data_IF_760632218977
#
_entry.id   IF_760632218977
#
_cell.length_a   1.000
_cell.length_b   1.000
_cell.length_c   1.000
_cell.angle_alpha   90.00
_cell.angle_beta   90.00
_cell.angle_gamma   90.00
#
_symmetry.space_group_name_H-M   'P 1'
#
loop_
_entity.id
_entity.type
_entity.pdbx_description
1 polymer ?
#
# COMPACT_ATOMS: atom_id res chain seq x y z
N UNK A 1 -15.85 -8.12 -18.58
CA UNK A 1 -14.49 -7.48 -18.48
C UNK A 1 -14.40 -8.34 -16.99
N UNK A 2 -13.51 -8.97 -16.52
CA UNK A 2 -13.26 -9.74 -15.49
C UNK A 2 -13.77 -9.25 -14.33
N UNK A 3 -14.44 -9.91 -13.45
CA UNK A 3 -14.85 -9.32 -11.96
C UNK A 3 -13.44 -9.48 -11.31
N UNK A 4 -13.09 -8.11 -11.01
CA UNK A 4 -12.15 -7.84 -10.11
C UNK A 4 -12.88 -6.98 -9.08
N UNK A 5 -12.64 -8.42 -7.82
CA UNK A 5 -13.17 -8.06 -6.52
C UNK A 5 -12.01 -7.42 -5.49
N UNK A 6 -12.21 -6.16 -5.09
CA UNK A 6 -11.07 -5.91 -3.87
C UNK A 6 -11.36 -5.89 -2.19
N UNK A 7 -10.81 -6.41 -1.67
CA UNK A 7 -10.99 -6.57 -0.39
C UNK A 7 -9.96 -5.80 0.33
N UNK A 8 -10.03 -4.85 1.03
CA UNK A 8 -9.31 -4.44 2.01
C UNK A 8 -9.39 -5.11 3.28
N UNK A 9 -8.43 -5.16 3.76
CA UNK A 9 -8.21 -5.90 5.25
C UNK A 9 -6.95 -4.99 6.33
N UNK A 10 -7.34 -4.69 7.39
CA UNK A 10 -6.23 -3.91 8.54
C UNK A 10 -5.27 -5.50 8.81
N UNK A 11 -3.71 -4.95 8.23
CA UNK A 11 -2.66 -5.82 8.44
C UNK A 11 -2.14 -5.59 9.65
N UNK A 12 -2.03 -4.27 9.83
CA UNK A 12 -0.95 -3.67 11.15
C UNK A 12 -1.41 -2.11 11.24
N UNK A 13 -0.98 -2.17 12.80
CA UNK A 13 -1.38 -0.86 13.51
C UNK A 13 0.05 -0.17 14.09
N UNK A 14 0.30 1.00 13.95
CA UNK A 14 1.81 1.56 14.72
C UNK A 14 0.99 2.46 15.90
N UNK A 15 1.55 2.09 16.74
CA UNK A 15 0.97 2.99 18.15
C UNK A 15 1.79 4.61 17.89
N UNK A 16 0.92 5.10 18.08
CA UNK A 16 1.27 6.80 17.57
C UNK A 16 2.02 7.17 18.98
N UNK A 17 2.84 8.15 18.85
CA UNK A 17 3.63 8.88 20.00
C UNK A 17 2.40 10.22 20.75
N UNK A 18 2.53 10.30 21.95
CA UNK A 18 1.34 11.10 22.82
C UNK A 18 0.83 12.18 21.69
N UNK A 19 1.69 13.13 21.32
CA UNK A 19 1.44 14.45 20.84
C UNK A 19 0.77 14.00 19.49
N UNK A 20 1.00 13.09 18.38
CA UNK A 20 0.36 12.61 17.32
C UNK A 20 -0.94 12.06 17.91
N UNK A 21 -0.68 11.39 19.07
CA UNK A 21 -2.89 10.85 19.07
C UNK A 21 -2.89 12.00 19.65
N UNK A 22 -2.98 13.43 20.19
CA UNK A 22 -3.85 14.52 20.33
C UNK A 22 -3.87 15.18 19.33
N UNK A 23 -2.78 14.90 18.07
CA UNK A 23 -3.04 15.97 16.87
C UNK A 23 -4.09 15.22 16.42
N UNK A 24 -4.13 14.23 15.93
CA UNK A 24 -5.08 13.26 14.99
C UNK A 24 -6.15 12.59 15.68
N UNK A 25 -6.12 12.89 17.33
CA UNK A 25 -7.12 12.40 18.12
C UNK A 25 -7.98 10.76 17.93
N UNK A 26 -6.61 10.19 17.63
CA UNK A 26 -6.61 8.35 17.22
C UNK A 26 -5.25 7.99 18.14
N UNK A 27 -5.21 6.67 18.83
CA UNK A 27 -3.92 5.93 19.41
C UNK A 27 -3.12 4.94 18.37
N UNK A 28 -3.92 4.64 17.40
CA UNK A 28 -3.48 3.42 16.45
C UNK A 28 -3.20 3.90 15.10
N UNK A 29 -2.32 4.42 14.46
CA UNK A 29 -1.70 4.36 13.01
C UNK A 29 -2.16 3.20 12.00
N UNK A 30 -3.43 3.13 11.11
CA UNK A 30 -3.66 1.88 10.71
C UNK A 30 -2.75 1.64 9.44
N UNK A 31 -2.15 0.32 8.66
CA UNK A 31 -2.08 0.08 7.69
C UNK A 31 -3.21 -1.08 7.34
N UNK A 32 -3.13 -0.85 5.71
CA UNK A 32 -4.69 -1.54 5.23
C UNK A 32 -3.78 -2.52 3.67
N UNK A 33 -3.85 -3.52 3.54
CA UNK A 33 -3.35 -4.03 2.74
C UNK A 33 -4.68 -4.42 1.39
N UNK A 34 -4.38 -5.10 0.51
CA UNK A 34 -5.38 -4.76 -0.19
C UNK A 34 -5.66 -6.62 -0.67
N UNK A 35 -6.21 -7.34 -0.56
CA UNK A 35 -6.62 -8.91 -1.83
C UNK A 35 -7.27 -8.17 -2.91
N UNK A 36 -6.72 -8.57 -4.55
CA UNK A 36 -7.86 -8.73 -5.41
C UNK A 36 -7.45 -9.97 -5.77
N UNK A 37 -9.20 -10.24 -5.94
CA UNK A 37 -9.48 -11.82 -6.41
C UNK A 37 -9.26 -11.13 -8.26
N UNK A 38 -8.55 -11.83 -9.23
CA UNK A 38 -8.36 -11.67 -10.37
C UNK A 38 -8.53 -13.10 -11.01
N UNK A 39 -8.75 -13.43 -12.16
CA UNK A 39 -9.14 -15.10 -12.62
C UNK A 39 -7.64 -15.58 -13.57
N UNK A 40 -6.52 -14.84 -12.28
CA UNK A 40 -5.54 -15.40 -12.75
C UNK A 40 -4.57 -15.42 -11.25
N UNK A 41 -5.60 -15.73 -10.05
CA UNK A 41 -5.18 -16.05 -8.86
C UNK A 41 -5.38 -14.73 -8.07
N UNK A 42 -4.84 -14.44 -6.91
CA UNK A 42 -4.80 -13.24 -5.89
C UNK A 42 -3.41 -12.65 -6.43
N UNK A 43 -3.70 -11.83 -6.06
CA UNK A 43 -2.70 -9.96 -6.14
C UNK A 43 -2.87 -9.46 -4.92
N UNK A 44 -2.02 -9.02 -4.51
CA UNK A 44 -1.87 -8.01 -3.40
C UNK A 44 -1.28 -7.03 -3.13
N UNK A 45 -1.66 -5.71 -2.84
CA UNK A 45 -1.44 -4.60 -2.87
C UNK A 45 -1.33 -4.32 -1.03
N UNK A 46 0.65 -4.10 -1.17
CA UNK A 46 0.82 -3.72 0.70
C UNK A 46 0.76 -5.17 0.88
N UNK A 47 1.59 -5.41 2.04
CA UNK A 47 0.97 -6.59 3.33
C UNK A 47 1.64 -5.75 4.76
N UNK A 48 1.59 -4.74 4.93
CA UNK A 48 2.02 -3.87 6.46
C UNK A 48 3.21 -4.88 7.24
N UNK A 49 3.66 -4.32 8.27
CA UNK A 49 4.48 -4.70 9.04
C UNK A 49 4.96 -5.50 9.51
N UNK A 50 6.43 -5.61 9.01
CA UNK A 50 6.86 -7.27 9.56
C UNK A 50 7.00 -7.29 10.90
N UNK A 51 8.08 -8.58 11.53
CA UNK A 51 7.92 -9.14 12.57
C UNK A 51 9.49 -9.10 13.32
N UNK A 52 10.19 -9.08 14.61
CA UNK A 52 11.16 -9.20 15.53
C UNK A 52 12.39 -8.09 14.83
N UNK A 53 11.81 -6.84 14.57
CA UNK A 53 12.98 -6.16 14.62
C UNK A 53 12.84 -4.96 15.89
N UNK A 54 13.77 -5.42 17.06
CA UNK A 54 13.81 -4.84 17.68
C UNK A 54 13.48 -3.06 18.29
N UNK A 55 13.89 -2.23 17.09
CA UNK A 55 14.10 -0.91 17.25
C UNK A 55 12.44 -0.53 16.66
N UNK A 56 11.79 -1.29 15.30
CA UNK A 56 10.63 -1.14 14.97
C UNK A 56 9.59 -1.45 16.34
N UNK A 57 10.05 -2.50 17.14
CA UNK A 57 8.92 -2.98 18.07
C UNK A 57 8.76 -1.80 19.30
N UNK A 58 9.84 -1.41 19.78
CA UNK A 58 10.43 -0.23 20.64
C UNK A 58 9.59 0.67 20.44
N UNK A 59 9.65 1.19 18.68
CA UNK A 59 9.62 2.75 18.86
C UNK A 59 8.05 2.92 18.51
N UNK A 60 7.69 2.00 18.28
CA UNK A 60 5.98 1.72 17.13
C UNK A 60 5.24 1.13 17.84
N UNK A 61 5.84 0.38 18.68
CA UNK A 61 4.70 -0.97 19.23
C UNK A 61 3.66 -1.50 18.16
N UNK A 62 4.13 -1.89 17.66
CA UNK A 62 2.66 -2.41 16.83
C UNK A 62 2.07 -3.58 16.78
N UNK A 63 0.96 -3.75 16.82
CA UNK A 63 0.15 -4.49 16.42
C UNK A 63 -0.32 -5.27 15.18
N UNK A 64 0.62 -6.73 14.61
CA UNK A 64 0.91 -7.14 13.59
C UNK A 64 -0.10 -8.21 13.38
N UNK A 65 -0.62 -8.60 12.23
CA UNK A 65 -1.66 -9.67 11.69
C UNK A 65 -0.35 -10.35 10.66
N UNK A 66 -0.36 -11.97 10.79
CA UNK A 66 0.25 -12.53 9.98
C UNK A 66 -0.46 -12.21 8.66
N UNK A 67 -0.09 -12.20 7.57
CA UNK A 67 -0.09 -11.84 6.51
C UNK A 67 -1.06 -13.01 5.96
N UNK A 68 -1.10 -14.39 6.07
CA UNK A 68 -1.46 -15.31 5.97
C UNK A 68 -3.22 -15.52 6.92
N UNK A 69 -2.69 -15.13 8.08
CA UNK A 69 -4.45 -15.30 9.17
C UNK A 69 -5.10 -13.95 8.82
N UNK A 70 -4.80 -12.69 7.97
CA UNK A 70 -5.32 -11.72 7.69
C UNK A 70 -6.00 -12.07 6.28
N UNK A 71 -5.52 -13.18 5.91
CA UNK A 71 -5.84 -13.43 4.35
C UNK A 71 -7.03 -14.55 4.48
N UNK A 72 -6.64 -15.48 5.56
CA UNK A 72 -7.76 -16.58 5.79
C UNK A 72 -8.69 -16.28 6.12
N UNK A 73 -9.06 -14.82 6.94
CA UNK A 73 -10.36 -14.57 7.15
C UNK A 73 -11.20 -14.28 6.66
N UNK A 74 -10.79 -13.73 5.00
CA UNK A 74 -11.75 -13.95 3.72
C UNK A 74 -11.47 -15.19 2.92
N UNK A 75 -11.10 -15.95 3.77
CA UNK A 75 -11.35 -17.39 2.56
C UNK A 75 -10.23 -17.10 1.71
N UNK A 76 -9.02 -16.70 1.40
CA UNK A 76 -7.46 -16.62 0.86
C UNK A 76 -6.66 -17.15 1.29
N UNK A 77 -6.30 -18.25 0.58
CA UNK A 77 -4.92 -18.93 0.98
C UNK A 77 -3.70 -18.15 0.55
N UNK A 78 -2.56 -18.07 1.35
CA UNK A 78 -1.21 -17.16 1.22
C UNK A 78 -0.73 -17.89 -0.28
N UNK A 79 -0.41 -19.33 -0.10
CA UNK A 79 -0.06 -19.86 -1.71
C UNK A 79 -0.79 -19.94 -2.33
N UNK A 80 -2.08 -19.13 -2.94
CA UNK A 80 -2.68 -18.64 -3.80
C UNK A 80 -2.62 -17.16 -4.66
N UNK A 81 -1.93 -16.50 -3.57
CA UNK A 81 -0.80 -15.11 -3.98
C UNK A 81 -0.08 -15.29 -5.36
N UNK A 82 -0.20 -14.61 -6.47
CA UNK A 82 0.42 -14.72 -7.80
C UNK A 82 1.20 -13.91 -8.28
N UNK A 83 1.00 -12.59 -7.19
CA UNK A 83 1.97 -11.37 -7.12
C UNK A 83 1.43 -10.35 -6.27
N UNK A 84 2.86 -9.62 -6.10
CA UNK A 84 2.45 -8.42 -4.82
C UNK A 84 3.21 -7.26 -5.80
N UNK A 85 2.73 -6.13 -5.30
CA UNK A 85 3.15 -4.70 -5.47
C UNK A 85 2.94 -3.96 -4.21
N UNK A 86 3.97 -3.25 -3.65
CA UNK A 86 3.98 -2.45 -2.73
C UNK A 86 3.65 -0.66 -3.23
N UNK A 87 3.28 -0.48 -2.50
CA UNK A 87 2.78 1.36 -3.15
C UNK A 87 4.01 2.02 -3.08
N UNK A 88 5.07 1.74 -1.51
CA UNK A 88 6.50 1.87 -1.76
C UNK A 88 6.91 0.92 -0.64
N UNK A 89 8.82 0.81 -0.31
CA UNK A 89 9.15 0.12 0.37
C UNK A 89 9.74 0.73 2.00
N UNK A 90 8.79 1.43 2.70
CA UNK A 90 8.74 1.67 4.31
C UNK A 90 8.32 0.73 5.34
N UNK A 91 8.86 0.34 6.27
CA UNK A 91 8.61 -0.86 6.49
C UNK A 91 7.18 -1.52 7.14
N UNK A 92 5.91 -0.08 7.13
CA UNK A 92 4.99 -0.86 7.04
C UNK A 92 3.47 -0.72 5.65
N UNK A 93 4.72 -1.20 4.90
CA UNK A 93 3.93 -1.56 3.11
C UNK A 93 4.51 -2.80 3.03
N UNK A 94 5.77 -3.16 3.49
CA UNK A 94 6.64 -3.79 2.90
C UNK A 94 7.31 -5.18 3.64
N UNK A 95 7.16 -5.11 5.50
CA UNK A 95 7.40 -5.51 6.18
C UNK A 95 7.21 -7.01 6.19
N UNK A 96 6.20 -7.50 5.67
CA UNK A 96 5.84 -9.02 5.38
C UNK A 96 6.09 -9.79 4.00
N UNK A 97 7.01 -9.21 3.66
CA UNK A 97 7.60 -9.21 1.83
C UNK A 97 8.19 -10.48 2.05
N UNK A 98 8.93 -11.05 3.42
CA UNK A 98 10.00 -12.27 3.82
C UNK A 98 8.47 -13.17 3.87
N UNK A 99 7.46 -13.02 4.17
CA UNK A 99 6.39 -14.20 4.19
C UNK A 99 6.01 -14.22 2.78
N UNK A 100 5.81 -13.70 1.86
CA UNK A 100 5.45 -13.89 0.51
C UNK A 100 6.22 -15.37 0.37
N UNK A 101 5.46 -16.48 -0.85
CA UNK A 101 6.19 -17.82 -1.17
C UNK A 101 6.62 -17.30 -2.31
N UNK A 102 8.18 -18.01 -2.34
CA UNK A 102 9.15 -18.16 -3.28
C UNK A 102 8.65 -18.49 -4.52
N UNK A 103 9.43 -17.03 -5.56
CA UNK A 103 8.61 -17.06 -6.53
C UNK A 103 7.58 -16.26 -7.09
N UNK A 104 7.14 -16.10 -6.49
CA UNK A 104 5.76 -15.19 -6.45
C UNK A 104 6.36 -13.36 -6.71
N UNK A 105 6.30 -12.90 -7.72
CA UNK A 105 6.74 -11.83 -8.13
C UNK A 105 6.42 -11.04 -7.83
N UNK A 106 7.62 -9.77 -6.70
CA UNK A 106 7.21 -8.84 -6.09
C UNK A 106 7.29 -7.30 -6.65
N UNK A 107 6.66 -6.70 -7.25
CA UNK A 107 6.34 -5.49 -8.33
C UNK A 107 7.00 -3.74 -7.50
N UNK A 108 8.12 -3.39 -7.81
CA UNK A 108 8.28 -2.05 -7.56
C UNK A 108 8.90 -1.10 -8.54
N UNK A 109 8.80 0.18 -7.91
CA UNK A 109 9.50 1.08 -9.12
C UNK A 109 11.21 1.50 -9.01
N UNK A 110 11.75 1.76 -9.94
CA UNK A 110 13.03 1.46 -9.96
C UNK A 110 13.55 3.04 -9.16
N UNK A 111 12.55 3.83 -9.15
CA UNK A 111 13.22 4.87 -7.85
C UNK A 111 12.91 4.41 -6.50
N UNK A 112 12.32 3.84 -6.17
CA UNK A 112 12.00 3.36 -4.92
C UNK A 112 13.68 2.37 -4.63
N UNK A 113 13.36 1.03 -5.63
CA UNK A 113 14.33 0.48 -5.54
C UNK A 113 15.48 0.78 -5.18
N UNK A 114 16.03 2.20 -6.20
CA UNK A 114 17.58 2.74 -5.61
C UNK A 114 17.45 3.41 -4.19
N UNK A 115 16.26 3.42 -3.46
CA UNK A 115 16.36 4.57 -2.56
C UNK A 115 16.57 2.64 -1.14
N UNK A 116 15.85 1.93 -1.20
CA UNK A 116 15.94 0.77 -0.15
C UNK A 116 16.83 0.41 0.30
N UNK A 117 18.33 0.68 0.26
CA UNK A 117 19.43 0.35 1.39
C UNK A 117 20.03 1.76 1.82
N UNK A 118 19.50 2.99 1.30
CA UNK A 118 19.36 3.97 2.59
C UNK A 118 19.39 3.87 3.79
N UNK A 119 19.81 4.74 4.63
CA UNK A 119 19.55 4.30 5.89
C UNK A 119 18.44 5.12 6.39
N UNK A 120 17.82 3.89 7.55
CA UNK A 120 16.63 4.73 7.86
C UNK A 120 15.07 4.15 7.39
N UNK A 121 15.44 4.02 5.89
CA UNK A 121 14.67 3.74 4.81
C UNK A 121 13.82 2.99 4.68
N UNK A 122 14.38 1.57 5.36
CA UNK A 122 13.66 0.37 5.58
C UNK A 122 14.00 -0.20 6.67
N UNK A 123 13.38 -2.11 6.98
CA UNK A 123 14.28 -2.88 7.33
C UNK A 123 14.84 -3.62 6.77
N UNK A 124 16.39 -3.61 6.31
CA UNK A 124 17.20 -4.77 5.42
C UNK A 124 16.59 -6.06 5.26
N UNK A 125 16.60 -6.52 6.52
CA UNK A 125 16.39 -8.20 6.97
C UNK A 125 15.43 -8.50 6.14
N UNK A 126 14.00 -7.37 5.85
CA UNK A 126 12.76 -8.00 5.11
C UNK A 126 12.57 -7.54 4.04
N UNK A 127 13.34 -7.00 3.30
CA UNK A 127 13.66 -6.72 1.90
C UNK A 127 14.70 -7.85 1.49
N UNK A 128 16.24 -8.20 1.96
CA UNK A 128 16.96 -9.06 1.21
C UNK A 128 16.75 -10.33 1.48
N UNK A 129 15.32 -10.37 2.38
CA UNK A 129 15.27 -11.98 2.77
C UNK A 129 15.29 -13.10 1.70
N UNK A 130 16.17 -14.31 1.80
CA UNK A 130 16.42 -15.35 0.56
C UNK A 130 15.01 -16.09 0.21
N UNK A 131 15.05 -15.81 -0.98
CA UNK A 131 14.07 -16.18 -1.41
C UNK A 131 12.36 -15.43 -2.04
N UNK A 132 13.42 -14.23 -2.03
CA UNK A 132 12.01 -12.96 -2.41
C UNK A 132 12.19 -12.45 -4.29
N UNK A 133 11.69 -12.70 -4.66
CA UNK A 133 11.30 -12.06 -6.48
C UNK A 133 11.70 -10.92 -6.37
N UNK A 134 12.04 -9.90 -6.57
CA UNK A 134 11.50 -8.32 -7.36
C UNK A 134 11.56 -8.46 -8.68
N UNK A 135 10.84 -7.56 -8.72
CA UNK A 135 10.64 -6.97 -10.30
C UNK A 135 10.45 -6.01 -10.44
N UNK A 136 11.89 -4.80 -10.65
CA UNK A 136 12.02 -3.76 -10.30
C UNK A 136 11.68 -3.02 -12.18
N UNK A 137 10.25 -2.08 -11.85
CA UNK A 137 9.62 -1.41 -13.18
C UNK A 137 9.88 0.05 -13.22
N UNK A 138 9.92 0.06 -14.33
CA UNK A 138 10.24 1.93 -15.01
C UNK A 138 8.45 2.16 -15.66
N UNK A 139 8.49 3.16 -14.99
CA UNK A 139 6.74 3.92 -15.27
C UNK A 139 5.44 2.86 -15.03
N UNK A 140 4.70 3.25 -16.21
CA UNK A 140 3.52 2.32 -16.13
C UNK A 140 3.43 1.03 -16.20
N UNK A 141 3.22 0.19 -15.92
CA UNK A 141 2.80 -1.39 -16.57
C UNK A 141 1.26 -1.89 -16.02
N UNK A 142 1.23 -2.58 -17.36
CA UNK A 142 0.18 -3.80 -16.85
C UNK A 142 0.68 -5.06 -16.20
N UNK A 143 0.53 -4.99 -15.05
CA UNK A 143 1.07 -6.55 -14.09
C UNK A 143 -0.11 -7.86 -14.21
N UNK A 144 -1.47 -7.80 -14.71
CA UNK A 144 -2.18 -8.28 -15.20
C UNK A 144 -3.08 -7.68 -15.96
N UNK A 145 -4.29 -8.30 -16.83
CA UNK A 145 -5.14 -8.03 -17.43
C UNK A 145 -6.18 -7.32 -16.48
N UNK A 146 -6.12 -5.95 -17.02
CA UNK A 146 -6.65 -4.83 -16.01
C UNK A 146 -6.08 -4.37 -14.81
N UNK A 147 -4.99 -4.50 -14.57
CA UNK A 147 -4.20 -4.54 -13.39
C UNK A 147 -3.14 -3.71 -13.84
N UNK A 148 -2.97 -2.34 -13.33
CA UNK A 148 -2.01 -1.29 -13.66
C UNK A 148 -1.09 -1.09 -12.69
N UNK A 149 0.04 -1.27 -12.64
CA UNK A 149 0.54 -0.06 -11.62
C UNK A 149 1.19 1.10 -12.57
N UNK A 150 0.69 2.44 -11.65
CA UNK A 150 1.03 3.26 -11.98
C UNK A 150 2.37 3.93 -10.74
N UNK A 151 3.05 4.86 -11.43
CA UNK A 151 3.98 5.81 -10.63
C UNK A 151 3.45 6.48 -9.85
N UNK A 152 3.01 7.25 -9.11
CA UNK A 152 2.58 8.60 -8.15
C UNK A 152 3.45 8.71 -6.98
N UNK A 153 4.59 9.65 -7.87
CA UNK A 153 5.78 10.24 -6.68
C UNK A 153 5.09 11.20 -5.70
N UNK A 154 5.52 11.11 -4.59
CA UNK A 154 5.20 12.12 -3.85
C UNK A 154 5.79 11.92 -2.44
N UNK A 155 4.90 10.95 -1.35
CA UNK A 155 5.70 10.17 -0.14
C UNK A 155 6.93 9.52 -0.52
N UNK A 156 6.96 8.90 -1.43
CA UNK A 156 8.63 8.51 -2.14
C UNK A 156 9.21 8.47 -3.46
N UNK A 157 9.82 8.87 -3.90
CA UNK A 157 10.05 9.46 -5.08
C UNK A 157 10.07 7.98 -5.89
N UNK A 158 9.53 6.99 -5.49
CA UNK A 158 9.34 5.46 -6.51
C UNK A 158 8.27 5.48 -6.03
N UNK A 159 7.35 5.44 -5.23
CA UNK A 159 5.67 5.35 -4.96
C UNK A 159 4.67 4.96 -6.40
N UNK A 160 4.23 4.35 -5.99
CA UNK A 160 3.16 3.31 -7.17
C UNK A 160 1.62 3.35 -6.39
N UNK A 161 0.62 3.72 -7.74
CA UNK A 161 -0.59 2.92 -6.62
C UNK A 161 -0.84 2.06 -7.79
N UNK A 162 -2.11 1.04 -7.42
CA UNK A 162 -2.81 0.18 -8.42
C UNK A 162 -3.68 0.63 -8.84
N UNK A 163 -4.28 0.78 -10.34
CA UNK A 163 -5.59 1.14 -10.94
C UNK A 163 -6.21 -0.25 -11.33
N UNK A 164 -7.11 -0.76 -10.95
CA UNK A 164 -7.86 -1.73 -11.78
C UNK A 164 -9.31 -1.35 -12.53
N UNK A 165 -9.44 -2.05 -13.47
CA UNK A 165 -10.43 -1.92 -14.71
C UNK A 165 -11.63 -3.33 -14.11
N UNK A 166 -12.60 -3.01 -13.55
CA UNK A 166 -13.58 -3.65 -12.98
C UNK A 166 -14.46 -3.34 -13.67
N UNK A 167 -15.91 -3.90 -13.22
CA UNK A 167 -17.10 -4.10 -13.85
C UNK A 167 -17.65 -2.64 -13.86
N UNK A 168 -17.68 -2.22 -12.67
CA UNK A 168 -18.57 -0.85 -12.43
C UNK A 168 -17.77 0.15 -12.85
N UNK A 169 -16.58 0.35 -13.00
CA UNK A 169 -15.58 0.92 -13.72
C UNK A 169 -13.96 0.91 -13.07
N UNK A 170 -13.18 1.88 -13.17
CA UNK A 170 -12.17 2.04 -12.57
C UNK A 170 -12.34 2.17 -11.05
N UNK A 171 -11.01 1.62 -10.79
CA UNK A 171 -10.99 1.34 -9.01
C UNK A 171 -9.44 1.54 -8.66
N UNK A 172 -8.81 2.48 -7.85
CA UNK A 172 -7.98 2.84 -7.52
C UNK A 172 -7.35 2.48 -5.94
N UNK A 173 -5.82 2.09 -5.99
CA UNK A 173 -5.43 1.68 -4.98
C UNK A 173 -4.48 2.44 -4.21
N UNK A 174 -4.64 4.10 -3.86
CA UNK A 174 -3.61 4.49 -3.86
C UNK A 174 -2.65 4.77 -3.13
N UNK A 175 -2.31 3.91 -2.06
CA UNK A 175 -1.40 3.59 -1.18
C UNK A 175 -1.31 4.62 -0.42
N UNK A 176 0.06 5.17 -0.64
CA UNK A 176 0.24 6.53 0.30
C UNK A 176 0.23 7.86 -0.54
N UNK A 177 0.03 7.68 -1.52
CA UNK A 177 0.09 9.22 -2.61
C UNK A 177 -1.04 10.05 -1.76
N UNK A 178 -2.51 9.32 -1.39
CA UNK A 178 -3.13 10.05 -0.07
C UNK A 178 -3.45 9.44 1.34
N UNK A 179 -3.39 10.03 2.22
CA UNK A 179 -3.45 9.10 3.23
C UNK A 179 -5.44 8.69 3.85
N UNK A 180 -5.96 9.56 3.30
CA UNK A 180 -7.25 9.39 3.44
C UNK A 180 -8.23 9.59 2.60
N UNK A 181 -9.66 9.71 2.65
CA UNK A 181 -10.58 9.70 2.09
C UNK A 181 -11.09 10.82 1.81
N UNK A 182 -10.50 12.15 3.18
CA UNK A 182 -10.74 13.48 2.98
C UNK A 182 -9.64 13.78 2.55
N UNK A 183 -8.18 13.65 2.45
CA UNK A 183 -7.82 14.52 1.34
C UNK A 183 -8.07 14.21 0.43
N UNK A 184 -9.09 13.17 -0.30
CA UNK A 184 -8.67 12.81 -1.56
C UNK A 184 -10.01 13.89 -2.00
N UNK A 185 -11.44 13.89 -0.92
CA UNK A 185 -12.13 15.31 -1.30
C UNK A 185 -12.12 16.62 -0.90
N UNK A 186 -10.46 16.26 -0.62
CA UNK A 186 -10.00 18.08 -0.86
C UNK A 186 -9.20 18.73 0.88
N UNK A 187 -9.77 18.12 1.92
CA UNK A 187 -9.39 18.28 2.96
C UNK A 187 -7.90 18.80 3.33
N UNK A 188 -7.35 19.39 3.88
CA UNK A 188 -6.24 19.77 4.82
C UNK A 188 -5.79 18.64 5.81
N UNK A 189 -5.33 17.69 5.88
CA UNK A 189 -5.30 16.77 7.11
C UNK A 189 -3.92 16.99 7.81
N UNK A 190 -4.04 17.17 9.16
CA UNK A 190 -2.93 17.06 9.82
C UNK A 190 -1.94 16.09 9.64
N UNK A 191 -0.73 16.23 9.33
CA UNK A 191 0.60 15.30 9.46
C UNK A 191 1.01 14.32 10.57
N UNK A 192 1.40 13.40 10.57
CA UNK A 192 2.27 12.72 11.07
C UNK A 192 4.04 13.15 10.74
N UNK A 193 4.38 13.05 11.40
CA UNK A 193 5.79 13.52 10.91
C UNK A 193 6.55 11.80 10.30
N UNK A 194 6.89 12.15 8.87
CA UNK A 194 7.23 11.74 7.84
C UNK A 194 5.57 11.03 7.27
N UNK A 195 4.83 11.43 7.42
CA UNK A 195 3.47 10.52 6.71
C UNK A 195 2.46 11.27 5.89
N UNK A 196 3.25 12.69 5.48
CA UNK A 196 2.36 13.51 4.69
C UNK A 196 2.85 14.07 3.05
N UNK A 197 2.53 12.54 2.45
CA UNK A 197 2.43 13.24 0.90
C UNK A 197 2.12 14.31 0.70
N UNK A 198 0.88 15.39 1.40
CA UNK A 198 0.53 16.02 0.42
C UNK A 198 1.71 17.90 0.26
N UNK A 199 3.18 17.38 1.05
CA UNK A 199 4.45 18.44 1.34
C UNK A 199 5.25 18.11 0.45
N UNK A 200 5.40 16.56 -0.08
CA UNK A 200 6.30 16.21 -1.16
C UNK A 200 5.98 16.58 -2.57
N UNK A 201 7.39 17.23 -3.54
CA UNK A 201 6.93 18.19 -4.78
C UNK A 201 6.11 17.43 -6.14
N UNK A 202 6.16 15.84 -5.48
CA UNK A 202 5.58 15.28 -6.62
C UNK A 202 3.54 14.83 -6.10
N UNK A 203 3.21 15.54 -5.42
CA UNK A 203 1.96 15.11 -4.56
C UNK A 203 0.86 15.73 -5.39
N UNK A 204 0.90 16.73 -5.86
CA UNK A 204 -0.22 17.57 -6.66
C UNK A 204 -0.57 16.72 -8.17
N UNK A 205 0.61 16.16 -8.55
CA UNK A 205 0.50 15.84 -10.16
C UNK A 205 0.28 14.19 -9.79
N UNK A 206 0.80 13.71 -8.92
CA UNK A 206 0.25 12.46 -8.50
C UNK A 206 -1.57 12.13 -8.19
N UNK A 207 -2.04 13.51 -7.43
CA UNK A 207 -3.65 13.41 -7.07
C UNK A 207 -4.38 13.60 -8.16
N UNK A 208 -3.70 14.73 -8.92
CA UNK A 208 -4.04 14.86 -10.44
C UNK A 208 -4.44 13.59 -11.41
N UNK A 209 -3.14 13.10 -11.52
CA UNK A 209 -3.33 11.74 -12.52
C UNK A 209 -4.15 10.64 -12.07
N UNK A 210 -4.30 10.55 -10.29
CA UNK A 210 -5.35 9.27 -10.24
C UNK A 210 -6.44 9.80 -10.13
N UNK A 211 -7.16 11.41 -10.22
CA UNK A 211 -8.11 11.51 -10.69
C UNK A 211 -8.48 11.78 -12.31
N UNK A 212 -7.74 11.57 -12.79
CA UNK A 212 -7.84 11.69 -14.52
C UNK A 212 -8.07 10.72 -15.25
N UNK A 213 -8.21 9.39 -14.14
CA UNK A 213 -8.56 7.98 -14.43
C UNK A 213 -10.09 7.96 -14.21
N UNK A 214 -10.65 9.11 -13.73
CA UNK A 214 -11.98 9.13 -13.42
C UNK A 214 -12.27 8.05 -12.34
N UNK A 215 -12.09 7.62 -11.22
CA UNK A 215 -12.49 6.40 -10.59
C UNK A 215 -13.96 6.36 -10.12
N UNK A 216 -14.42 4.98 -9.94
CA UNK A 216 -15.72 4.77 -9.27
C UNK A 216 -15.51 4.72 -7.98
N UNK A 217 -14.06 4.35 -7.35
CA UNK A 217 -14.08 4.22 -5.95
C UNK A 217 -12.47 4.45 -5.50
N UNK A 218 -11.84 4.97 -4.50
CA UNK A 218 -10.62 4.65 -3.57
C UNK A 218 -10.48 4.41 -2.34
N UNK A 219 -9.33 3.43 -2.46
CA UNK A 219 -9.17 3.14 -1.39
C UNK A 219 -7.85 3.41 -0.95
N UNK A 220 -7.27 3.82 0.26
CA UNK A 220 -6.07 4.52 1.27
C UNK A 220 -5.18 3.53 2.12
N UNK A 221 -4.11 3.63 2.22
CA UNK A 221 -3.46 2.33 3.17
C UNK A 221 -3.66 2.84 4.43
N UNK A 222 -3.93 4.04 4.96
CA UNK A 222 -3.71 4.42 6.32
C UNK A 222 -5.32 5.10 7.05
N UNK A 223 -6.45 4.47 5.82
CA UNK A 223 -7.53 4.71 6.09
C UNK A 223 -8.55 3.64 5.81
N UNK A 224 -9.63 3.80 6.47
CA UNK A 224 -10.73 2.62 6.75
C UNK A 224 -11.98 3.20 5.66
N UNK A 225 -12.18 4.34 5.33
CA UNK A 225 -12.98 4.39 4.70
C UNK A 225 -12.87 4.63 3.41
N UNK A 226 -13.49 4.06 2.17
CA UNK A 226 -13.83 4.10 1.22
C UNK A 226 -14.27 5.42 0.43
N UNK A 227 -13.91 5.83 -0.62
CA UNK A 227 -14.15 7.07 -1.29
C UNK A 227 -15.15 6.29 -2.38
N UNK A 228 -16.24 6.51 -2.57
CA UNK A 228 -16.73 5.92 -3.48
C UNK A 228 -17.30 7.48 -4.61
N UNK A 229 -17.75 7.19 -6.38
CA UNK A 229 -18.24 8.45 -6.28
C UNK A 229 -19.94 8.52 -5.98
N UNK A 230 -20.47 10.02 -5.81
CA UNK A 230 -21.47 10.48 -5.69
C UNK A 230 -22.50 9.58 -7.06
N UNK A 231 -23.28 9.09 -6.56
CA UNK A 231 -24.41 9.13 -7.53
C UNK A 231 -25.15 10.19 -7.92
N UNK A 232 -25.11 10.34 -9.31
CA UNK A 232 -25.91 11.34 -10.52
C UNK A 232 -26.98 11.28 -10.26
#
# INVERSE_FOLDING_TARGET
MPDVCVIPFLVSELRLTPDEQELLQREWWPSYAHAIEHRDGIFLFDNGVGFGNAEIESTFAPRVTPIEDALAVHGISLPDVTGVANCHLHFDHSGQNIRIPTGVPIFVQRAEWAKVHEPDYTVPEWIDAPGLTYEVLDGEIEVAPGLRLVPTPGHTAGHQSLVLDAAEGQVVLAGQALQSRAEWEGATEPSVSGASSARDPGYPSSVELLRSFDPVRVHFAHDPAIWERPSS
#
